data_IF_470547486485
#
_entry.id   IF_470547486485
#
_cell.length_a   1.000
_cell.length_b   1.000
_cell.length_c   1.000
_cell.angle_alpha   90.00
_cell.angle_beta   90.00
_cell.angle_gamma   90.00
#
_symmetry.space_group_name_H-M   'P 1'
#
loop_
_entity.id
_entity.type
_entity.pdbx_description
1 polymer ?
#
# COMPACT_ATOMS: atom_id res chain seq x y z
N UNK A 1 16.11 -17.55 -11.21
CA UNK A 1 15.69 -17.21 -9.73
C UNK A 1 14.72 -17.30 -9.46
N UNK A 2 14.31 -18.03 -8.43
CA UNK A 2 12.81 -18.19 -8.04
C UNK A 2 12.02 -16.33 -7.66
N UNK A 3 10.99 -16.08 -8.06
CA UNK A 3 10.60 -15.07 -7.86
C UNK A 3 9.87 -14.28 -6.52
N UNK A 4 10.59 -13.77 -5.65
CA UNK A 4 9.79 -13.46 -4.08
C UNK A 4 8.11 -13.52 -4.50
N UNK A 5 7.81 -14.20 -3.92
CA UNK A 5 6.30 -14.21 -3.10
C UNK A 5 5.87 -13.25 -2.61
N UNK A 6 4.51 -12.72 -2.49
CA UNK A 6 4.16 -11.73 -1.68
C UNK A 6 2.53 -11.62 -1.68
N UNK A 7 2.11 -11.74 -0.61
CA UNK A 7 1.03 -12.38 0.01
C UNK A 7 0.27 -11.06 0.24
N UNK A 8 -0.95 -10.82 -0.11
CA UNK A 8 -2.34 -9.23 0.27
C UNK A 8 -3.74 -10.31 0.45
N UNK A 9 -4.61 -9.47 1.01
CA UNK A 9 -6.03 -10.49 1.18
C UNK A 9 -6.45 -10.44 -0.78
N UNK A 10 -7.65 -11.01 -0.15
CA UNK A 10 -8.77 -11.32 -1.81
C UNK A 10 -10.20 -10.72 -1.70
N UNK A 11 -9.95 -9.40 -0.88
CA UNK A 11 -11.52 -8.75 -0.56
C UNK A 11 -11.58 -7.53 -1.48
N UNK A 12 -12.20 -7.01 -1.44
CA UNK A 12 -12.27 -5.36 -1.97
C UNK A 12 -11.55 -4.59 -1.30
N UNK A 13 -10.30 -4.21 -2.40
CA UNK A 13 -9.14 -3.49 -2.13
C UNK A 13 -8.84 -2.36 -1.72
N UNK A 14 -8.34 -1.44 -1.20
CA UNK A 14 -8.43 -0.13 -0.63
C UNK A 14 -6.78 0.79 -1.42
N UNK A 15 -6.29 1.99 -1.05
CA UNK A 15 -5.59 2.41 -1.22
C UNK A 15 -4.45 1.64 -0.81
N UNK A 16 -4.30 1.61 0.08
CA UNK A 16 -2.99 0.72 1.21
C UNK A 16 -2.43 -0.32 0.93
N UNK A 17 -3.08 -1.28 0.36
CA UNK A 17 -2.96 -2.51 -0.02
C UNK A 17 -2.35 -2.42 -1.41
N UNK A 18 -3.52 -1.91 -2.75
CA UNK A 18 -2.51 -1.11 -4.10
C UNK A 18 -1.62 -0.50 -4.04
N UNK A 19 -1.47 0.62 -2.99
CA UNK A 19 -0.22 1.51 -3.12
C UNK A 19 1.27 0.66 -2.70
N UNK A 20 0.82 -0.20 -1.20
CA UNK A 20 1.82 -1.13 -1.01
C UNK A 20 2.77 -1.72 -2.11
N UNK A 21 1.81 -2.48 -3.03
CA UNK A 21 2.05 -3.57 -4.32
C UNK A 21 2.86 -2.53 -5.26
N UNK A 22 2.34 -1.29 -5.55
CA UNK A 22 2.76 -0.31 -6.43
C UNK A 22 4.24 0.25 -5.86
N UNK A 23 4.19 0.71 -4.54
CA UNK A 23 5.65 0.70 -4.06
C UNK A 23 6.72 -0.63 -3.79
N UNK A 24 6.23 -1.96 -3.85
CA UNK A 24 6.89 -2.82 -3.97
C UNK A 24 7.57 -3.37 -5.11
N UNK A 25 6.47 -2.76 -6.47
CA UNK A 25 6.95 -2.68 -7.72
C UNK A 25 8.36 -1.59 -8.00
N UNK A 26 9.09 -0.83 -7.51
CA UNK A 26 9.80 -0.12 -7.43
C UNK A 26 11.88 -0.44 -6.87
N UNK A 27 11.32 -1.88 -5.82
CA UNK A 27 12.35 -1.99 -5.34
C UNK A 27 12.72 -3.79 -5.51
N UNK A 28 11.32 -4.31 -6.15
CA UNK A 28 11.67 -5.71 -6.60
C UNK A 28 11.64 -6.10 -7.87
N UNK A 29 12.16 -6.43 -8.84
CA UNK A 29 12.26 -6.50 -10.37
C UNK A 29 11.27 -7.50 -10.86
N UNK A 30 11.45 -8.26 -10.05
CA UNK A 30 10.17 -9.17 -10.06
C UNK A 30 9.57 -10.13 -8.93
N UNK A 31 7.90 -10.32 -8.99
CA UNK A 31 7.50 -11.05 -7.53
C UNK A 31 6.26 -11.53 -8.30
N UNK A 32 5.61 -12.98 -7.56
CA UNK A 32 4.81 -13.15 -7.68
C UNK A 32 4.22 -12.62 -6.51
N UNK A 33 2.57 -12.11 -7.00
CA UNK A 33 1.54 -11.73 -6.43
C UNK A 33 0.81 -12.61 -5.98
N UNK A 34 0.38 -12.97 -4.56
CA UNK A 34 -0.74 -14.40 -4.28
C UNK A 34 -1.95 -13.24 -3.10
N UNK A 35 -3.15 -13.16 -4.05
CA UNK A 35 -4.31 -12.67 -3.46
C UNK A 35 -4.79 -13.64 -2.49
N UNK A 36 -4.94 -14.04 -1.13
CA UNK A 36 -5.36 -14.69 -0.74
C UNK A 36 -5.64 -14.17 1.07
N UNK A 37 -6.67 -14.87 1.76
CA UNK A 37 -6.38 -15.00 3.21
C UNK A 37 -6.18 -16.62 3.94
N UNK A 38 -6.12 -17.36 2.88
CA UNK A 38 -5.45 -18.78 3.37
C UNK A 38 -4.25 -18.86 4.28
N UNK A 39 -3.91 -18.87 5.60
CA UNK A 39 -2.72 -18.93 6.42
C UNK A 39 -1.70 -19.56 6.04
N UNK A 40 -2.04 -20.64 5.43
CA UNK A 40 -0.84 -21.38 4.87
C UNK A 40 -0.30 -20.72 4.00
N UNK A 41 -0.69 -20.06 3.24
CA UNK A 41 -0.05 -19.23 1.71
C UNK A 41 0.87 -18.54 2.50
N UNK A 42 -0.12 -17.81 3.50
CA UNK A 42 0.13 -16.47 4.18
C UNK A 42 2.07 -16.46 4.74
N UNK A 43 1.68 -17.76 5.50
CA UNK A 43 3.26 -18.09 6.05
C UNK A 43 4.02 -18.54 5.58
N UNK A 44 3.75 -19.14 3.78
CA UNK A 44 5.04 -19.25 3.13
C UNK A 44 5.52 -18.43 2.19
N UNK A 45 4.65 -16.73 2.00
CA UNK A 45 5.10 -15.48 1.67
C UNK A 45 6.69 -15.44 2.13
N UNK A 46 7.41 -14.79 1.28
CA UNK A 46 8.14 -13.97 1.37
C UNK A 46 8.08 -12.61 2.27
N UNK A 47 6.99 -11.79 1.31
CA UNK A 47 6.54 -10.68 2.08
C UNK A 47 4.95 -10.58 2.03
N UNK A 48 4.24 -10.00 3.38
CA UNK A 48 3.08 -10.20 3.43
C UNK A 48 2.40 -8.67 3.85
N UNK A 49 1.29 -8.31 3.29
CA UNK A 49 0.79 -6.70 3.23
C UNK A 49 -0.96 -6.77 3.19
N UNK A 50 -0.55 -5.99 4.22
CA UNK A 50 -2.55 -6.15 4.50
C UNK A 50 -3.44 -7.04 4.89
N UNK A 51 -2.59 -8.35 5.34
CA UNK A 51 -3.04 -9.91 5.86
C UNK A 51 -2.33 -10.67 6.95
N UNK A 52 -2.68 -11.23 7.65
CA UNK A 52 -1.92 -12.21 8.30
C UNK A 52 -1.82 -11.46 9.94
N UNK A 53 -2.48 -10.29 10.81
CA UNK A 53 -2.71 -10.03 11.83
C UNK A 53 -1.40 -9.50 12.52
N UNK A 54 -0.10 -9.27 11.69
CA UNK A 54 1.39 -8.74 12.37
C UNK A 54 2.03 -8.01 11.62
N UNK A 55 2.66 -6.59 12.35
CA UNK A 55 3.48 -5.73 12.11
C UNK A 55 5.09 -6.58 12.40
N UNK A 56 6.02 -6.92 11.67
CA UNK A 56 7.25 -7.19 11.91
C UNK A 56 7.80 -6.70 10.82
N UNK A 57 8.55 -5.73 10.82
CA UNK A 57 9.64 -5.01 9.68
C UNK A 57 10.72 -5.63 9.07
N UNK A 58 11.30 -6.55 10.29
CA UNK A 58 12.41 -7.44 10.39
C UNK A 58 12.07 -8.90 8.97
N UNK A 59 10.98 -9.55 9.62
CA UNK A 59 9.77 -10.70 8.74
C UNK A 59 9.75 -10.47 7.72
N UNK A 60 9.26 -9.35 6.95
CA UNK A 60 8.73 -8.96 5.72
C UNK A 60 6.82 -8.65 6.30
N UNK A 61 6.49 -8.46 7.27
CA UNK A 61 5.21 -8.59 7.75
C UNK A 61 4.77 -7.12 8.04
N UNK A 62 4.08 -6.53 7.11
CA UNK A 62 3.26 -5.33 6.56
C UNK A 62 2.04 -5.25 7.25
N UNK A 63 1.04 -5.62 8.12
CA UNK A 63 0.09 -5.85 8.40
C UNK A 63 -0.70 -4.57 9.44
N UNK A 64 -1.37 -3.40 9.91
CA UNK A 64 -1.96 -2.74 10.55
C UNK A 64 -3.07 -3.43 11.24
N UNK A 65 -3.99 -4.39 11.31
CA UNK A 65 -4.93 -5.05 11.40
C UNK A 65 -4.76 -5.46 12.78
N UNK A 66 -4.05 -5.55 13.51
CA UNK A 66 -3.22 -6.11 14.96
C UNK A 66 -4.16 -5.47 16.21
N UNK A 67 -4.36 -5.92 17.14
CA UNK A 67 -4.48 -5.26 18.05
C UNK A 67 -3.71 -4.37 18.57
N UNK A 68 -3.53 -3.06 18.82
CA UNK A 68 -2.62 -2.07 18.92
C UNK A 68 -1.86 -1.15 17.56
N UNK A 69 -2.57 -1.51 16.54
CA UNK A 69 -1.98 -1.34 15.33
C UNK A 69 -0.33 -1.49 15.00
N UNK A 70 -0.22 -0.95 14.24
CA UNK A 70 1.54 -1.39 13.58
C UNK A 70 2.07 0.47 14.21
N UNK A 71 1.62 0.88 15.18
CA UNK A 71 1.93 2.14 15.74
C UNK A 71 1.69 3.46 14.99
N UNK A 72 2.22 4.44 15.05
CA UNK A 72 1.75 5.98 14.30
C UNK A 72 3.01 6.91 14.35
N UNK A 73 3.04 7.55 13.08
CA UNK A 73 4.11 8.87 13.25
C UNK A 73 4.13 10.20 14.85
N UNK A 74 4.77 10.83 14.73
CA UNK A 74 4.99 12.05 15.90
C UNK A 74 4.08 12.78 15.25
N UNK A 75 2.93 13.10 14.39
CA UNK A 75 1.84 13.63 14.35
C UNK A 75 0.51 13.06 14.88
N UNK A 76 0.88 11.52 14.94
CA UNK A 76 -0.48 11.13 15.81
C UNK A 76 -1.20 10.38 14.38
N UNK A 77 -0.72 10.32 13.38
CA UNK A 77 -1.71 9.19 12.32
C UNK A 77 -0.66 8.01 12.12
N UNK A 78 -1.38 7.17 12.40
CA UNK A 78 -1.56 5.58 11.99
C UNK A 78 -0.54 5.20 11.11
N UNK A 79 -0.02 4.10 10.83
CA UNK A 79 0.02 3.55 10.07
C UNK A 79 -0.68 2.07 8.91
N UNK A 80 -0.95 2.70 8.15
CA UNK A 80 -1.39 1.52 7.66
C UNK A 80 -0.18 0.71 6.59
N UNK A 81 -0.58 -0.56 5.81
CA UNK A 81 0.32 -1.50 5.34
C UNK A 81 1.18 -0.88 4.35
N UNK A 82 0.80 0.66 3.83
CA UNK A 82 1.57 1.22 2.90
C UNK A 82 2.19 2.03 3.55
N UNK A 83 1.98 2.84 4.61
CA UNK A 83 2.94 3.40 5.88
C UNK A 83 3.70 2.67 6.34
N UNK A 84 3.55 1.52 6.56
CA UNK A 84 5.18 0.68 7.13
C UNK A 84 5.91 0.40 5.76
N UNK A 85 5.29 0.32 4.59
CA UNK A 85 6.45 -0.07 3.35
C UNK A 85 7.12 1.07 3.16
N UNK A 86 6.52 1.93 2.96
CA UNK A 86 6.87 3.09 2.84
C UNK A 86 8.37 3.19 4.03
N UNK A 87 8.31 3.14 5.28
CA UNK A 87 9.63 3.45 6.28
C UNK A 87 10.38 2.26 6.33
N UNK A 88 9.99 1.40 5.38
CA UNK A 88 11.19 0.71 4.99
C UNK A 88 11.89 0.83 3.71
N UNK A 89 11.25 0.70 2.69
CA UNK A 89 11.11 1.28 1.66
C UNK A 89 11.89 2.57 0.53
N UNK A 90 10.88 3.47 1.26
CA UNK A 90 10.62 4.56 1.14
C UNK A 90 11.84 5.39 0.17
N UNK A 91 12.99 5.18 1.24
CA UNK A 91 14.35 6.17 1.19
C UNK A 91 14.83 5.37 0.08
N UNK A 92 14.66 3.92 -0.21
CA UNK A 92 15.45 3.42 -1.34
C UNK A 92 14.58 3.67 -2.41
N UNK A 93 13.17 3.69 -2.91
CA UNK A 93 12.36 3.87 -3.62
C UNK A 93 12.64 5.27 -4.21
N UNK A 94 13.09 6.33 -3.33
CA UNK A 94 13.39 7.67 -3.80
C UNK A 94 15.20 8.08 -4.14
N UNK A 95 15.73 6.98 -4.34
CA UNK A 95 17.10 6.55 -4.90
C UNK A 95 18.24 7.33 -3.57
N UNK A 96 17.30 7.23 -2.69
CA UNK A 96 18.53 7.72 -1.47
C UNK A 96 18.19 9.09 -0.82
N UNK A 97 17.17 9.85 -1.83
CA UNK A 97 16.81 11.30 -1.29
C UNK A 97 15.78 11.37 -0.48
N UNK A 98 16.11 11.65 1.28
CA UNK A 98 15.37 11.71 1.93
C UNK A 98 14.32 12.73 2.14
N UNK A 99 14.59 13.94 0.98
CA UNK A 99 13.90 15.31 1.18
C UNK A 99 12.47 14.60 0.38
N UNK A 100 12.85 14.08 -0.66
CA UNK A 100 11.96 13.07 -1.89
C UNK A 100 10.73 12.57 -0.63
N UNK A 101 11.59 11.13 -0.22
CA UNK A 101 11.01 10.54 0.81
C UNK A 101 9.73 11.03 1.44
N UNK A 102 10.18 11.99 2.13
CA UNK A 102 9.50 13.00 3.25
C UNK A 102 8.43 13.84 2.46
N UNK A 103 8.61 14.30 1.44
CA UNK A 103 7.68 15.39 0.60
C UNK A 103 6.70 13.84 0.09
N UNK A 104 6.90 12.77 -0.62
CA UNK A 104 6.10 12.01 -0.84
C UNK A 104 5.36 11.36 0.36
N UNK A 105 5.89 10.74 1.55
CA UNK A 105 5.61 10.97 2.96
C UNK A 105 4.50 11.62 3.46
N UNK A 106 4.49 12.42 3.37
CA UNK A 106 3.40 13.87 3.42
C UNK A 106 2.54 13.99 2.79
N UNK A 107 2.88 14.31 1.48
CA UNK A 107 1.82 14.68 0.63
C UNK A 107 1.04 13.30 -0.02
N UNK A 108 1.57 12.04 0.11
CA UNK A 108 0.41 11.16 -0.53
C UNK A 108 0.30 10.09 1.02
N UNK A 109 1.55 9.31 1.16
CA UNK A 109 1.52 7.86 2.22
C UNK A 109 1.19 8.57 2.92
N UNK A 110 1.13 9.59 4.36
CA UNK A 110 0.79 9.54 5.01
C UNK A 110 -1.03 9.88 5.00
N UNK A 111 -1.65 10.28 3.78
CA UNK A 111 -3.13 10.81 4.11
C UNK A 111 -3.66 9.70 3.56
N UNK A 112 -3.02 8.25 2.58
CA UNK A 112 -3.66 6.91 2.92
C UNK A 112 -3.66 6.59 3.65
N UNK A 113 -2.98 6.43 4.31
CA UNK A 113 -2.45 5.79 5.82
C UNK A 113 -3.86 6.37 6.97
N UNK A 114 -3.81 7.90 6.86
CA UNK A 114 -4.78 8.50 7.48
C UNK A 114 -6.55 7.85 7.33
N UNK A 115 -7.05 8.03 5.85
CA UNK A 115 -7.86 7.14 5.25
C UNK A 115 -8.18 5.91 5.78
N UNK A 116 -7.19 5.07 5.30
CA UNK A 116 -7.16 3.98 5.79
C UNK A 116 -7.52 3.43 7.19
N UNK A 117 -6.92 4.13 7.65
CA UNK A 117 -6.60 3.86 9.91
C UNK A 117 -7.98 4.61 10.03
N UNK A 118 -8.45 5.10 9.43
CA UNK A 118 -9.97 6.22 10.07
C UNK A 118 -9.49 7.34 10.84
N UNK A 119 -8.35 7.93 10.39
CA UNK A 119 -7.81 8.70 11.61
C UNK A 119 -8.21 10.51 10.69
N UNK A 120 -9.02 10.50 9.58
CA UNK A 120 -9.53 11.57 9.01
C UNK A 120 -10.02 12.40 10.01
N UNK A 121 -9.55 14.15 10.10
CA UNK A 121 -10.73 15.08 10.78
C UNK A 121 -11.88 16.05 9.86
N UNK A 122 -12.75 16.35 9.77
CA UNK A 122 -13.37 16.81 9.16
C UNK A 122 -14.54 16.10 7.96
N UNK A 123 -15.53 16.80 7.26
CA UNK A 123 -15.93 16.19 6.14
C UNK A 123 -15.38 15.82 5.48
N UNK A 124 -15.16 15.07 4.66
CA UNK A 124 -14.30 14.60 3.37
C UNK A 124 -15.21 15.57 2.12
N UNK A 125 -14.83 16.58 1.16
CA UNK A 125 -15.39 16.63 0.50
C UNK A 125 -15.10 16.76 -0.95
N UNK A 126 -15.57 16.10 -2.06
CA UNK A 126 -15.04 15.80 -3.52
C UNK A 126 -14.69 14.08 -2.86
N UNK A 127 -14.32 13.83 -4.25
CA UNK A 127 -13.26 12.10 -4.42
C UNK A 127 -11.94 12.74 -3.77
N UNK A 128 -11.37 11.52 -3.45
CA UNK A 128 -10.39 11.74 -2.48
C UNK A 128 -9.25 10.35 -3.52
N UNK A 129 -8.22 10.36 -3.60
CA UNK A 129 -7.46 9.57 -3.93
C UNK A 129 -8.05 7.96 -3.87
N UNK A 130 -8.07 7.56 -2.56
CA UNK A 130 -8.82 6.69 -1.82
C UNK A 130 -10.01 5.98 -2.12
N UNK A 131 -10.88 6.92 -2.36
CA UNK A 131 -12.10 7.08 -3.48
C UNK A 131 -12.05 6.59 -5.18
N UNK A 132 -11.18 7.50 -5.79
CA UNK A 132 -10.64 6.87 -6.74
C UNK A 132 -10.07 5.34 -6.59
N UNK A 133 -8.97 5.25 -6.07
CA UNK A 133 -8.63 3.52 -5.78
C UNK A 133 -10.14 2.93 -6.17
N UNK A 134 -10.67 3.10 -4.62
CA UNK A 134 -11.88 2.05 -4.37
C UNK A 134 -12.82 1.54 -5.63
N UNK A 135 -12.74 2.85 -6.73
CA UNK A 135 -13.86 2.59 -7.42
C UNK A 135 -13.41 1.85 -9.00
N UNK A 136 -12.32 1.34 -9.02
CA UNK A 136 -12.06 -0.14 -9.65
C UNK A 136 -12.41 -1.18 -8.86
N UNK A 137 -12.89 -1.22 -7.63
CA UNK A 137 -13.53 -2.46 -6.94
C UNK A 137 -14.43 -2.92 -7.71
N UNK A 138 -14.62 -4.40 -8.64
CA UNK A 138 -15.96 -4.74 -8.95
C UNK A 138 -17.08 -4.39 -8.35
N UNK A 139 -18.42 -4.29 -9.23
CA UNK A 139 -19.54 -3.95 -8.56
C UNK A 139 -20.33 -5.09 -8.91
N UNK A 140 -21.57 -5.60 -7.94
CA UNK A 140 -22.21 -6.66 -8.14
C UNK A 140 -22.98 -6.96 -9.92
N UNK A 141 -22.88 -5.45 -10.48
CA UNK A 141 -23.62 -5.31 -11.69
C UNK A 141 -22.72 -5.79 -12.83
N UNK A 142 -21.55 -6.04 -12.92
CA UNK A 142 -19.96 -6.06 -13.42
C UNK A 142 -19.98 -7.65 -13.70
N UNK A 143 -19.72 -8.11 -14.68
CA UNK A 143 -18.82 -9.11 -14.92
C UNK A 143 -17.59 -9.23 -14.99
N UNK A 144 -16.83 -9.05 -13.92
CA UNK A 144 -15.80 -8.55 -13.41
C UNK A 144 -14.93 -9.48 -12.18
N UNK A 145 -13.85 -9.54 -12.69
CA UNK A 145 -12.65 -10.44 -11.54
C UNK A 145 -11.69 -9.48 -10.34
N UNK A 146 -11.90 -9.92 -9.29
CA UNK A 146 -11.33 -8.60 -8.36
C UNK A 146 -9.62 -8.81 -8.61
N UNK A 147 -9.60 -9.67 -9.27
CA UNK A 147 -7.67 -9.63 -8.85
C UNK A 147 -7.54 -8.66 -10.23
N UNK A 148 -8.13 -9.44 -11.47
CA UNK A 148 -8.00 -8.59 -12.97
C UNK A 148 -7.95 -6.24 -12.32
N UNK A 149 -9.37 -6.19 -11.52
CA UNK A 149 -9.09 -5.09 -11.30
C UNK A 149 -8.30 -4.24 -10.28
N UNK A 150 -8.14 -4.99 -9.51
CA UNK A 150 -6.80 -5.07 -8.67
C UNK A 150 -5.47 -4.62 -9.71
N UNK A 151 -5.46 -5.60 -10.35
CA UNK A 151 -3.89 -5.08 -11.17
C UNK A 151 -3.87 -4.13 -12.35
N UNK A 152 -5.40 -3.62 -12.57
CA UNK A 152 -5.42 -2.02 -13.21
C UNK A 152 -5.16 -0.76 -12.35
N UNK A 153 -5.67 -1.17 -11.30
CA UNK A 153 -5.86 -0.07 -10.11
C UNK A 153 -4.19 0.00 -9.45
N UNK A 154 -3.60 -1.01 -9.11
CA UNK A 154 -1.57 -1.21 -8.98
C UNK A 154 -0.92 -0.45 -9.71
N UNK A 155 -0.93 -1.05 -11.52
CA UNK A 155 -0.77 -0.09 -12.26
C UNK A 155 -1.37 1.41 -12.70
N UNK A 156 -2.35 1.96 -12.03
CA UNK A 156 -2.93 3.56 -11.52
C UNK A 156 -1.94 3.90 -10.30
N UNK A 157 -1.78 3.27 -9.27
CA UNK A 157 -1.36 3.90 -8.37
C UNK A 157 0.13 3.45 -8.48
N UNK A 158 0.81 2.94 -9.72
CA UNK A 158 1.87 2.78 -9.95
C UNK A 158 3.05 4.21 -10.89
N UNK A 159 1.81 4.60 -11.70
CA UNK A 159 1.89 5.86 -12.33
C UNK A 159 1.60 6.95 -11.29
N UNK A 160 0.79 6.85 -10.47
CA UNK A 160 0.55 7.61 -9.84
C UNK A 160 1.93 8.34 -8.80
N UNK A 161 2.51 7.15 -8.38
CA UNK A 161 3.38 7.49 -7.10
C UNK A 161 4.78 7.94 -8.07
N UNK A 162 4.75 7.24 -8.98
CA UNK A 162 6.30 7.74 -9.70
C UNK A 162 5.90 9.27 -10.20
N UNK A 163 4.66 9.84 -9.92
CA UNK A 163 4.54 11.33 -10.75
C UNK A 163 4.73 12.02 -9.15
N UNK A 164 4.55 11.40 -8.44
CA UNK A 164 4.31 12.13 -6.98
C UNK A 164 5.87 12.19 -6.34
N UNK A 165 6.70 11.06 -6.60
CA UNK A 165 8.34 11.16 -6.99
C UNK A 165 8.90 11.88 -7.55
N UNK A 166 8.66 11.91 -9.14
CA UNK A 166 9.24 12.76 -10.10
C UNK A 166 8.57 14.88 -9.49
N UNK A 167 7.47 14.85 -9.68
CA UNK A 167 6.96 16.50 -8.16
C UNK A 167 7.98 16.65 -7.31
N UNK A 168 8.27 15.93 -6.37
CA UNK A 168 8.85 16.02 -5.42
C UNK A 168 10.52 16.16 -5.49
N UNK A 169 10.89 15.66 -6.32
CA UNK A 169 12.52 15.38 -6.94
C UNK A 169 12.50 17.26 -8.06
N UNK A 170 11.54 18.04 -8.34
CA UNK A 170 11.67 19.05 -8.77
C UNK A 170 10.80 19.28 -9.44
N UNK A 171 9.73 19.01 -9.94
CA UNK A 171 8.46 19.37 -10.56
C UNK A 171 8.46 20.53 -10.59
#
# INVERSE_FOLDING_TARGET
MNDKTIATHNGNFHADDVFSIAALKCVLPSFKLIRTRDSELIAKADIVVDVGGEYDSDADRFDHHQRGGAGERENGIPYSSFGLIWQKYGLEICQGNQDVANAVDAGLVSTIDAIDCGHVEGISQGISLSQTISMFNPTWQEDSHFDTCFDEAVDFASRVLTRFIASANGG
#
